data_IF_761460306512
#
_entry.id   IF_761460306512
#
_cell.length_a   1.000
_cell.length_b   1.000
_cell.length_c   1.000
_cell.angle_alpha   90.00
_cell.angle_beta   90.00
_cell.angle_gamma   90.00
#
_symmetry.space_group_name_H-M   'P 1'
#
loop_
_entity.id
_entity.type
_entity.pdbx_description
1 polymer ?
#
# COMPACT_ATOMS: atom_id res chain seq x y z
N UNK A 1 -16.29 -2.70 -10.14
CA UNK A 1 -16.65 -2.65 -11.46
C UNK A 1 -15.47 -2.73 -11.89
N UNK A 2 -14.34 -3.62 -12.55
CA UNK A 2 -13.68 -3.49 -13.60
C UNK A 2 -12.78 -5.22 -13.11
N UNK A 3 -12.87 -6.35 -14.16
CA UNK A 3 -12.58 -7.67 -14.29
C UNK A 3 -11.29 -7.41 -15.61
N UNK A 4 -10.38 -6.55 -15.75
CA UNK A 4 -9.90 -6.19 -17.27
C UNK A 4 -8.43 -6.66 -17.52
N UNK A 5 -8.41 -8.08 -16.29
CA UNK A 5 -6.75 -8.50 -16.16
C UNK A 5 -7.07 -10.19 -16.92
N UNK A 6 -7.71 -10.35 -16.88
CA UNK A 6 -8.62 -11.80 -17.54
C UNK A 6 -9.38 -11.27 -18.89
N UNK A 7 -8.45 -11.59 -19.91
CA UNK A 7 -9.21 -11.97 -21.22
C UNK A 7 -10.42 -11.50 -21.69
N UNK A 8 -10.37 -10.54 -22.78
CA UNK A 8 -11.19 -10.62 -23.63
C UNK A 8 -9.64 -10.17 -25.43
N UNK A 9 -9.84 -11.04 -26.17
CA UNK A 9 -9.13 -10.43 -27.64
C UNK A 9 -10.11 -9.51 -28.44
N UNK A 10 -11.13 -8.39 -27.52
CA UNK A 10 -11.34 -7.65 -28.29
C UNK A 10 -10.95 -6.38 -27.99
N UNK A 11 -10.94 -5.16 -28.95
CA UNK A 11 -10.02 -4.08 -29.41
C UNK A 11 -10.38 -3.05 -27.76
N UNK A 12 -10.72 -3.62 -26.72
CA UNK A 12 -11.16 -3.00 -25.73
C UNK A 12 -10.01 -2.92 -24.67
N UNK A 13 -9.61 -1.34 -24.62
CA UNK A 13 -7.73 -1.24 -23.52
C UNK A 13 -7.60 -2.63 -22.50
N UNK A 14 -6.31 -3.05 -22.93
CA UNK A 14 -5.86 -3.83 -21.66
C UNK A 14 -5.37 -2.55 -20.43
N UNK A 15 -6.07 -2.59 -19.69
CA UNK A 15 -5.25 -2.39 -18.39
C UNK A 15 -4.45 -2.75 -17.90
N UNK A 16 -2.96 -2.06 -17.87
CA UNK A 16 -1.61 -2.68 -17.53
C UNK A 16 -1.60 -3.27 -16.12
N UNK A 17 -1.59 -4.62 -16.18
CA UNK A 17 -1.94 -5.34 -14.53
C UNK A 17 -0.23 -5.79 -14.38
N UNK A 18 0.11 -6.47 -13.47
CA UNK A 18 1.14 -7.27 -13.19
C UNK A 18 0.63 -8.36 -12.74
N UNK A 19 1.74 -9.28 -13.63
CA UNK A 19 1.66 -10.88 -13.98
C UNK A 19 2.41 -11.76 -13.07
N UNK A 20 2.17 -12.37 -12.09
CA UNK A 20 2.99 -13.02 -11.63
C UNK A 20 4.06 -14.23 -12.64
N UNK A 21 5.40 -14.48 -11.90
CA UNK A 21 5.96 -14.55 -12.77
C UNK A 21 7.03 -16.00 -11.80
N UNK A 22 7.29 -17.44 -11.76
CA UNK A 22 7.98 -17.92 -11.09
C UNK A 22 7.63 -17.73 -9.35
N UNK A 23 6.46 -17.75 -8.97
CA UNK A 23 5.67 -17.75 -8.04
C UNK A 23 5.56 -16.60 -6.94
N UNK A 24 6.10 -15.47 -8.06
CA UNK A 24 5.57 -14.43 -7.28
C UNK A 24 5.54 -13.34 -8.19
N UNK A 25 5.00 -11.78 -7.56
CA UNK A 25 4.81 -10.63 -8.17
C UNK A 25 6.01 -8.99 -7.84
N UNK A 26 6.54 -8.63 -8.51
CA UNK A 26 7.87 -7.78 -8.18
C UNK A 26 6.92 -6.27 -9.06
N UNK A 27 6.51 -5.09 -7.69
CA UNK A 27 6.48 -3.96 -8.14
C UNK A 27 7.03 -2.60 -7.82
N UNK A 28 7.31 -1.86 -8.61
CA UNK A 28 7.96 -0.58 -8.07
C UNK A 28 7.33 0.61 -7.88
N UNK A 29 6.85 0.68 -6.60
CA UNK A 29 5.82 1.96 -5.92
C UNK A 29 5.03 2.94 -7.22
N UNK A 30 6.39 3.25 -7.65
CA UNK A 30 5.56 4.62 -8.81
C UNK A 30 4.81 3.83 -9.87
N UNK A 31 4.61 2.44 -10.01
CA UNK A 31 4.24 2.03 -11.22
C UNK A 31 2.21 1.54 -10.40
N UNK A 32 1.63 2.41 -9.96
CA UNK A 32 0.19 2.54 -9.42
C UNK A 32 -0.77 2.47 -10.85
N UNK A 33 -1.66 2.00 -11.00
CA UNK A 33 -2.96 2.04 -11.56
C UNK A 33 -3.80 3.04 -11.62
N UNK A 34 -4.35 3.28 -10.16
CA UNK A 34 -5.32 4.13 -9.57
C UNK A 34 -4.44 4.53 -8.53
N UNK A 35 -5.55 5.63 -7.70
CA UNK A 35 -5.58 6.42 -6.35
C UNK A 35 -7.00 6.08 -5.91
N UNK A 36 -7.17 5.16 -5.02
CA UNK A 36 -8.17 5.25 -4.53
C UNK A 36 -8.30 6.94 -3.45
N UNK A 37 -9.46 7.60 -3.41
CA UNK A 37 -9.27 8.77 -2.79
C UNK A 37 -9.23 9.03 -1.44
N UNK A 38 -10.14 7.81 -0.81
CA UNK A 38 -10.51 7.93 0.30
C UNK A 38 -11.95 8.22 0.90
N UNK A 39 -12.63 8.30 1.88
CA UNK A 39 -13.60 8.61 2.51
C UNK A 39 -14.13 9.95 3.07
N UNK A 40 -12.26 10.29 3.05
CA UNK A 40 -12.42 11.71 3.67
C UNK A 40 -12.88 13.03 3.24
N UNK A 41 -13.52 14.24 3.08
CA UNK A 41 -13.47 15.72 2.15
C UNK A 41 -12.64 16.26 2.33
N UNK A 42 -11.13 16.21 3.15
CA UNK A 42 -10.13 16.53 2.77
C UNK A 42 -9.13 16.20 1.55
N UNK A 43 -9.26 16.89 0.86
CA UNK A 43 -9.10 16.90 -0.63
C UNK A 43 -7.59 17.28 -0.61
N UNK A 44 -6.87 17.33 0.11
CA UNK A 44 -5.47 17.95 0.44
C UNK A 44 -4.62 16.72 0.52
N UNK A 45 -4.74 16.02 0.28
CA UNK A 45 -3.87 14.35 0.33
C UNK A 45 -3.25 14.05 -0.90
N UNK A 46 -2.25 13.86 -1.30
CA UNK A 46 -1.73 13.54 -2.14
C UNK A 46 -0.48 12.45 -2.44
N UNK A 47 -0.82 11.43 -2.80
CA UNK A 47 0.98 10.87 -3.35
C UNK A 47 1.63 11.28 -4.22
N UNK A 48 2.54 11.43 -3.76
CA UNK A 48 3.86 12.07 -4.75
C UNK A 48 4.83 11.31 -5.41
N UNK A 49 4.75 10.85 -6.38
CA UNK A 49 6.30 9.82 -6.79
C UNK A 49 7.64 10.98 -6.91
N UNK A 50 8.55 9.90 -5.88
CA UNK A 50 9.92 10.61 -5.47
C UNK A 50 10.90 10.07 -6.51
N UNK A 51 11.35 10.90 -7.45
CA UNK A 51 12.14 9.99 -8.58
C UNK A 51 13.35 9.89 -8.34
N UNK A 52 13.98 8.57 -8.77
CA UNK A 52 15.89 7.99 -8.47
C UNK A 52 15.55 8.47 -6.78
N UNK A 53 14.75 8.17 -6.15
CA UNK A 53 15.13 7.90 -4.50
C UNK A 53 14.55 6.46 -4.12
N UNK A 54 15.24 6.17 -3.24
CA UNK A 54 15.62 4.80 -2.70
C UNK A 54 16.33 3.94 -3.53
N UNK A 55 16.47 2.55 -3.44
CA UNK A 55 17.47 1.50 -4.07
C UNK A 55 17.30 1.14 -6.00
N UNK A 56 16.12 1.94 -5.80
CA UNK A 56 15.49 1.71 -7.64
C UNK A 56 15.30 2.65 -8.11
N UNK A 57 14.01 2.40 -8.50
CA UNK A 57 13.24 3.27 -9.35
C UNK A 57 12.99 5.05 -8.71
N UNK A 58 11.92 4.64 -7.88
CA UNK A 58 11.55 5.80 -7.10
C UNK A 58 10.74 5.42 -6.37
N UNK A 59 10.54 6.26 -4.83
CA UNK A 59 9.83 6.41 -3.85
C UNK A 59 8.36 6.85 -4.33
N UNK A 60 7.25 6.98 -3.51
CA UNK A 60 6.26 7.58 -3.47
C UNK A 60 5.87 7.51 -2.08
N UNK A 61 5.07 8.98 -1.28
CA UNK A 61 4.88 9.52 0.05
C UNK A 61 3.77 10.19 -0.46
N UNK A 62 2.88 10.28 0.92
CA UNK A 62 2.15 10.94 1.00
C UNK A 62 2.39 12.53 1.38
N UNK A 63 1.82 13.46 0.94
CA UNK A 63 1.64 14.83 0.97
C UNK A 63 0.43 15.91 1.19
N UNK A 64 0.70 16.94 2.43
CA UNK A 64 1.76 17.28 2.90
C UNK A 64 1.74 16.33 3.85
N UNK A 65 3.13 16.77 4.42
CA UNK A 65 4.02 16.36 5.39
C UNK A 65 3.64 16.43 6.71
N UNK A 66 3.28 17.14 7.01
CA UNK A 66 2.38 17.57 8.37
C UNK A 66 0.55 17.18 8.41
N UNK A 67 0.60 15.86 7.77
CA UNK A 67 -0.61 15.39 7.70
C UNK A 67 -1.10 14.66 8.62
N UNK A 68 -2.38 14.30 9.98
CA UNK A 68 -2.74 13.79 11.45
C UNK A 68 -2.58 12.31 10.60
N UNK A 69 -2.83 11.30 11.23
CA UNK A 69 -2.92 10.15 11.76
C UNK A 69 -4.22 9.69 10.32
N UNK A 70 -4.87 8.96 9.67
CA UNK A 70 -6.14 8.39 9.20
C UNK A 70 -6.37 7.17 9.53
N UNK A 71 -7.27 6.99 9.55
CA UNK A 71 -8.29 5.92 9.49
C UNK A 71 -8.19 5.21 8.92
N UNK A 72 -8.39 3.79 8.46
CA UNK A 72 -8.77 3.20 7.86
C UNK A 72 -9.92 3.45 6.51
N UNK A 73 -9.47 3.80 5.20
CA UNK A 73 -10.88 4.17 4.39
C UNK A 73 -10.65 5.98 3.98
N UNK A 74 -9.97 6.37 5.60
CA UNK A 74 -9.89 7.61 5.36
C UNK A 74 -9.15 8.45 4.25
N UNK A 75 -8.04 7.92 4.02
CA UNK A 75 -6.96 8.42 2.94
C UNK A 75 -7.48 8.28 1.73
N UNK A 76 -5.79 8.44 0.62
CA UNK A 76 -6.24 7.91 -0.38
C UNK A 76 -4.34 6.53 -0.66
N UNK A 77 -5.24 6.16 -1.35
CA UNK A 77 -4.66 4.23 -1.39
C UNK A 77 -3.82 4.18 -2.93
N UNK A 78 -2.54 3.43 -2.89
CA UNK A 78 -2.41 3.30 -4.34
C UNK A 78 -2.67 2.14 -4.68
N UNK A 79 -3.40 2.01 -5.56
CA UNK A 79 -4.14 0.57 -6.08
C UNK A 79 -3.18 0.03 -7.37
N UNK A 80 -2.53 -1.23 -7.31
CA UNK A 80 -1.81 -1.88 -7.99
C UNK A 80 -3.16 -3.40 -8.74
N UNK A 81 -3.25 -3.23 -9.85
CA UNK A 81 -3.64 -4.62 -10.74
C UNK A 81 -2.61 -5.18 -10.50
N UNK A 82 -3.29 -6.57 -10.26
CA UNK A 82 -2.00 -7.58 -10.80
C UNK A 82 -3.29 -8.80 -10.95
N UNK A 83 -2.53 -10.15 -11.56
CA UNK A 83 -2.47 -11.44 -12.08
C UNK A 83 -1.96 -12.76 -11.22
N UNK A 84 -2.30 -13.37 -10.78
CA UNK A 84 -2.21 -14.63 -10.02
C UNK A 84 -2.61 -15.94 -10.21
N UNK A 85 -1.36 -16.78 -11.11
CA UNK A 85 -2.27 -18.19 -11.44
C UNK A 85 -1.91 -18.62 -9.90
N UNK A 86 -1.61 -18.66 -9.22
CA UNK A 86 -1.26 -20.07 -7.84
C UNK A 86 -2.23 -19.72 -6.92
N UNK A 87 -3.26 -20.68 -7.16
CA UNK A 87 -4.18 -21.08 -6.02
C UNK A 87 -3.70 -21.33 -4.75
N UNK A 88 -3.33 -20.19 -4.29
CA UNK A 88 -3.07 -19.98 -2.69
C UNK A 88 -3.77 -18.81 -1.97
N UNK A 89 -4.42 -19.78 -0.47
CA UNK A 89 -5.63 -18.94 0.18
C UNK A 89 -4.66 -17.84 1.03
N UNK A 90 -3.52 -17.48 0.80
CA UNK A 90 -2.32 -16.89 1.62
C UNK A 90 -1.16 -16.65 0.37
N UNK A 91 -1.13 -14.82 0.18
CA UNK A 91 0.08 -14.29 0.07
C UNK A 91 1.22 -13.52 1.55
N UNK A 92 2.47 -13.94 1.12
CA UNK A 92 3.35 -12.70 1.95
C UNK A 92 4.06 -11.75 0.94
N UNK A 93 3.11 -10.80 1.70
CA UNK A 93 3.51 -9.06 0.98
C UNK A 93 4.49 -8.26 1.64
N UNK A 94 5.56 -8.00 0.74
CA UNK A 94 6.13 -7.59 1.39
C UNK A 94 6.57 -6.02 1.27
N UNK A 95 6.71 -4.72 1.67
CA UNK A 95 6.77 -3.34 1.16
C UNK A 95 8.62 -2.93 1.53
N UNK A 96 8.93 -2.51 0.39
CA UNK A 96 10.26 -2.07 0.84
C UNK A 96 9.91 -0.18 1.04
N UNK A 97 10.24 -0.16 2.53
CA UNK A 97 9.89 1.46 2.90
C UNK A 97 11.04 2.21 2.86
N UNK A 98 10.82 3.60 2.93
CA UNK A 98 12.31 4.40 3.66
C UNK A 98 12.61 3.92 4.86
N UNK A 99 13.65 4.12 5.45
CA UNK A 99 14.40 3.38 6.83
C UNK A 99 14.00 4.75 7.61
N UNK A 100 12.74 4.96 8.12
CA UNK A 100 12.31 6.16 8.96
C UNK A 100 12.00 5.60 10.13
N UNK A 101 12.14 6.32 11.12
CA UNK A 101 12.29 5.80 12.52
C UNK A 101 10.57 6.21 12.84
N UNK A 102 10.14 5.70 14.19
CA UNK A 102 8.93 6.13 14.77
C UNK A 102 8.98 7.70 15.67
N UNK A 103 9.25 8.39 14.88
CA UNK A 103 9.82 9.96 15.20
C UNK A 103 8.63 10.70 15.96
N UNK A 104 7.48 10.53 15.84
CA UNK A 104 6.52 10.61 16.63
C UNK A 104 5.61 10.08 17.92
N UNK A 105 6.63 8.89 17.76
CA UNK A 105 6.87 7.84 19.26
C UNK A 105 5.76 7.18 19.44
N UNK A 106 5.83 6.55 20.34
CA UNK A 106 4.30 5.47 20.15
C UNK A 106 3.13 5.64 20.55
N UNK A 107 2.94 7.02 20.70
CA UNK A 107 1.55 7.70 21.26
C UNK A 107 0.39 7.95 19.45
N UNK A 108 1.64 8.49 18.47
CA UNK A 108 1.50 8.19 17.02
C UNK A 108 2.42 7.43 16.17
N UNK A 109 2.10 6.58 16.43
CA UNK A 109 3.11 5.22 15.34
C UNK A 109 3.50 5.97 13.80
N UNK A 110 4.33 5.48 13.19
CA UNK A 110 4.52 5.29 11.97
C UNK A 110 3.84 3.73 11.34
N UNK A 111 2.20 3.88 10.57
CA UNK A 111 1.71 2.97 10.37
C UNK A 111 1.21 2.99 8.71
N UNK A 112 1.25 1.95 8.20
CA UNK A 112 0.45 1.43 6.73
C UNK A 112 -0.64 0.46 6.61
N UNK A 113 -1.57 0.93 6.43
CA UNK A 113 -2.63 -0.29 6.07
C UNK A 113 -2.07 -1.26 4.81
N UNK A 114 -2.29 -2.36 4.65
CA UNK A 114 -2.88 -2.70 3.43
C UNK A 114 -3.35 -4.45 3.30
N UNK A 115 -4.67 -4.58 1.94
CA UNK A 115 -5.66 -5.53 1.24
C UNK A 115 -5.01 -5.99 0.34
N UNK A 116 -5.40 -7.01 -0.39
CA UNK A 116 -5.24 -7.45 -1.29
C UNK A 116 -6.73 -7.77 -1.49
N UNK A 117 -7.10 -7.33 -2.59
CA UNK A 117 -8.85 -7.33 -2.82
C UNK A 117 -8.83 -8.69 -4.01
N UNK A 118 -9.54 -9.71 -4.45
CA UNK A 118 -10.19 -10.64 -5.03
C UNK A 118 -11.01 -9.99 -6.07
N UNK A 119 -10.32 -10.04 -7.02
CA UNK A 119 -11.48 -9.86 -8.49
C UNK A 119 -12.82 -10.61 -8.13
N UNK A 120 -13.93 -9.28 -8.18
CA UNK A 120 -15.48 -10.31 -7.63
C UNK A 120 -15.78 -10.28 -6.56
N UNK A 121 -14.86 -10.27 -5.76
CA UNK A 121 -15.37 -10.10 -3.84
C UNK A 121 -15.36 -8.86 -3.45
N UNK A 122 -16.26 -9.25 -2.09
CA UNK A 122 -15.92 -8.45 -1.59
C UNK A 122 -14.59 -8.19 -0.69
N UNK A 123 -13.81 -6.66 -0.80
CA UNK A 123 -13.16 -5.89 0.13
C UNK A 123 -12.94 -6.65 1.71
N UNK A 124 -11.50 -7.69 1.56
CA UNK A 124 -11.59 -8.13 3.41
C UNK A 124 -11.06 -6.78 4.20
N UNK A 125 -10.99 -7.76 5.49
CA UNK A 125 -10.87 -6.13 6.48
C UNK A 125 -8.79 -6.25 6.41
N UNK A 126 -8.20 -4.99 6.18
CA UNK A 126 -7.25 -4.27 5.66
C UNK A 126 -6.14 -4.81 6.94
N UNK A 127 -4.81 -5.22 6.53
CA UNK A 127 -4.11 -5.14 7.72
C UNK A 127 -3.63 -4.13 7.90
N UNK A 128 -3.31 -3.78 8.92
CA UNK A 128 -2.66 -2.30 9.62
C UNK A 128 -1.26 -2.89 10.03
N UNK A 129 -0.22 -2.75 9.57
CA UNK A 129 1.24 -2.94 10.12
C UNK A 129 2.23 -1.92 10.44
N UNK A 130 2.52 -1.88 11.49
CA UNK A 130 3.51 -0.82 12.26
C UNK A 130 5.05 -1.33 12.52
N UNK A 131 5.96 -1.22 11.42
CA UNK A 131 6.83 -0.78 10.87
C UNK A 131 8.18 -1.43 12.08
N UNK A 132 7.96 -0.39 12.97
CA UNK A 132 8.47 -0.09 13.73
C UNK A 132 8.00 -0.74 15.15
N UNK A 133 8.08 -1.27 16.19
CA UNK A 133 7.13 -1.72 17.02
C UNK A 133 7.77 -0.66 18.36
N UNK A 134 6.64 -0.60 19.67
CA UNK A 134 6.34 0.34 20.74
C UNK A 134 7.88 0.19 20.95
N UNK A 135 8.39 1.58 21.77
CA UNK A 135 10.13 1.55 22.62
C UNK A 135 9.55 0.57 23.99
N UNK A 136 10.05 -0.52 24.19
CA UNK A 136 10.37 -1.21 25.34
C UNK A 136 11.54 -0.96 26.35
N UNK A 137 11.27 0.02 27.21
CA UNK A 137 12.05 0.38 28.00
C UNK A 137 12.91 -0.85 28.69
N UNK A 138 14.03 -1.04 29.27
CA UNK A 138 14.33 -2.58 29.71
C UNK A 138 14.06 -1.66 31.39
N UNK A 139 13.37 -2.23 32.05
CA UNK A 139 13.14 -2.23 33.46
C UNK A 139 12.90 -0.75 33.85
N UNK A 140 11.93 0.00 33.48
CA UNK A 140 11.32 1.06 34.05
C UNK A 140 11.10 1.16 35.38
N UNK A 141 10.80 1.39 36.63
CA UNK A 141 10.29 1.23 37.77
C UNK A 141 8.48 2.36 37.32
N UNK A 142 7.96 1.37 38.19
CA UNK A 142 6.70 1.91 38.36
C UNK A 142 6.68 2.95 38.69
N UNK A 143 6.39 4.50 38.18
CA UNK A 143 6.12 5.65 38.42
C UNK A 143 4.77 5.56 39.53
#
# INVERSE_FOLDING_TARGET
MSTDCERTFSLAKLTPCFVESDGHVSIEASHYQDIYEGDSDDESLEYHTIKNYGRTLAGVGLYPLDAETLEVGEGPALEYEMYLFSNHSAANVTLFISPAANYLGDRNPLEYAIVLVPSGEDQPEPTIVQPIGPNVGSNMPEG
#
